data_IF_715737713101
#
_entry.id   IF_715737713101
#
_cell.length_a   1.000
_cell.length_b   1.000
_cell.length_c   1.000
_cell.angle_alpha   90.00
_cell.angle_beta   90.00
_cell.angle_gamma   90.00
#
_symmetry.space_group_name_H-M   'P 1'
#
loop_
_entity.id
_entity.type
_entity.pdbx_description
1 polymer ?
#
# COMPACT_ATOMS: atom_id res chain seq x y z
N UNK A 1 -4.30 -10.63 -11.66
CA UNK A 1 -4.11 -8.89 -10.71
C UNK A 1 -5.08 -9.47 -9.28
N UNK A 2 -4.07 -10.43 -8.34
CA UNK A 2 -4.14 -10.74 -7.81
C UNK A 2 -3.14 -10.02 -6.14
N UNK A 3 -2.12 -10.10 -6.78
CA UNK A 3 -1.34 -9.94 -5.69
C UNK A 3 -1.65 -8.26 -5.56
N UNK A 4 -1.88 -7.26 -6.09
CA UNK A 4 -1.77 -5.61 -5.67
C UNK A 4 -2.71 -5.59 -4.64
N UNK A 5 -4.16 -6.55 -4.68
CA UNK A 5 -5.03 -6.67 -3.74
C UNK A 5 -4.65 -7.83 -2.78
N UNK A 6 -3.57 -8.56 -2.49
CA UNK A 6 -3.33 -9.23 -1.37
C UNK A 6 -1.91 -8.49 -0.55
N UNK A 7 -1.60 -7.53 -1.46
CA UNK A 7 -0.57 -6.73 -0.08
C UNK A 7 -1.41 -5.83 0.77
N UNK A 8 -2.81 -5.08 -0.36
CA UNK A 8 -3.88 -4.21 0.26
C UNK A 8 -4.30 -4.49 1.77
N UNK A 9 -4.63 -6.02 1.19
CA UNK A 9 -5.62 -6.68 2.38
C UNK A 9 -4.60 -6.52 3.36
N UNK A 10 -3.23 -6.98 3.53
CA UNK A 10 -2.45 -7.58 4.26
C UNK A 10 -1.82 -6.07 5.09
N UNK A 11 -1.77 -4.45 4.41
CA UNK A 11 -1.72 -3.58 5.13
C UNK A 11 -2.15 -3.45 6.43
N UNK A 12 -1.74 -2.82 7.70
CA UNK A 12 -2.15 -2.22 9.02
C UNK A 12 -3.39 -1.22 8.20
N UNK A 13 -4.52 -0.86 8.89
CA UNK A 13 -5.29 0.21 9.17
C UNK A 13 -4.19 1.14 9.87
N UNK A 14 -4.81 2.48 9.34
CA UNK A 14 -3.98 3.32 9.42
C UNK A 14 -2.85 3.90 8.60
N UNK A 15 -2.13 4.43 9.76
CA UNK A 15 -0.28 5.02 9.02
C UNK A 15 0.53 3.64 8.54
N UNK A 16 1.57 3.71 7.53
CA UNK A 16 2.48 2.97 6.89
C UNK A 16 3.31 3.76 6.30
N UNK A 17 4.68 3.41 6.46
CA UNK A 17 5.94 3.59 5.58
C UNK A 17 5.76 2.80 4.14
N UNK A 18 6.37 3.58 3.17
CA UNK A 18 6.82 2.74 1.65
C UNK A 18 7.59 1.79 2.09
N UNK A 19 8.87 1.62 3.40
CA UNK A 19 9.70 0.59 3.68
C UNK A 19 8.08 -0.73 3.86
N UNK A 20 7.32 -0.68 4.77
CA UNK A 20 6.75 -1.71 5.46
C UNK A 20 5.79 -2.37 4.10
N UNK A 21 5.55 -1.42 3.13
CA UNK A 21 4.56 -1.85 1.95
C UNK A 21 5.46 -2.69 0.97
N UNK A 22 6.78 -2.15 1.10
CA UNK A 22 8.01 -3.04 0.00
C UNK A 22 8.23 -3.86 0.54
N UNK A 23 8.46 -4.34 2.66
CA UNK A 23 8.62 -5.19 2.61
C UNK A 23 7.66 -6.76 2.80
N UNK A 24 6.40 -6.25 3.02
CA UNK A 24 5.15 -7.12 2.46
C UNK A 24 4.87 -7.33 1.06
N UNK A 25 5.70 -6.94 -0.07
CA UNK A 25 5.46 -7.20 -1.21
C UNK A 25 6.77 -8.18 -1.64
N UNK A 26 8.17 -7.77 -1.06
CA UNK A 26 8.82 -8.49 -0.99
C UNK A 26 8.93 -10.03 -0.43
N UNK A 27 8.36 -9.99 0.86
CA UNK A 27 7.31 -11.72 0.87
C UNK A 27 6.18 -12.54 0.14
N UNK A 28 6.05 -11.50 -1.22
CA UNK A 28 5.03 -11.85 -1.87
C UNK A 28 5.54 -12.70 -3.12
N UNK A 29 6.80 -12.14 -3.46
CA UNK A 29 7.84 -11.86 -4.45
C UNK A 29 8.22 -11.10 -5.60
N UNK A 30 7.62 -10.15 -4.64
CA UNK A 30 7.41 -8.28 -5.75
C UNK A 30 8.41 -8.34 -5.72
N UNK A 31 9.00 -7.71 -6.88
CA UNK A 31 10.49 -6.62 -6.83
C UNK A 31 9.74 -4.80 -6.11
N UNK A 32 10.73 -4.32 -5.35
CA UNK A 32 10.74 -3.32 -4.83
C UNK A 32 9.91 -2.21 -6.31
N UNK A 33 10.71 -2.57 -7.42
CA UNK A 33 10.55 -1.42 -8.14
C UNK A 33 8.58 -1.69 -8.77
N UNK A 34 8.39 -2.70 -8.46
CA UNK A 34 7.14 -3.38 -8.66
C UNK A 34 6.38 -2.76 -8.27
N UNK A 35 6.46 -2.44 -6.53
CA UNK A 35 5.87 -2.42 -5.18
C UNK A 35 5.74 -0.76 -5.06
N UNK A 36 6.87 -0.18 -5.19
CA UNK A 36 6.78 1.36 -5.81
C UNK A 36 5.57 2.20 -7.11
N UNK A 37 5.78 0.84 -7.99
CA UNK A 37 4.44 1.32 -8.88
C UNK A 37 3.30 1.32 -8.34
N UNK A 38 2.94 0.08 -7.38
CA UNK A 38 1.97 -0.16 -7.20
C UNK A 38 1.20 0.71 -5.78
N UNK A 39 2.01 1.06 -5.20
CA UNK A 39 1.66 2.03 -4.18
C UNK A 39 1.93 3.22 -4.91
N UNK A 40 2.24 3.94 -5.80
CA UNK A 40 1.52 5.09 -6.86
C UNK A 40 0.62 5.16 -7.43
N UNK A 41 -0.13 3.42 -7.79
CA UNK A 41 -1.15 3.50 -8.07
C UNK A 41 -2.65 3.83 -7.37
N UNK A 42 -2.60 3.19 -6.17
CA UNK A 42 -3.08 3.22 -4.81
C UNK A 42 -3.62 4.33 -4.58
N UNK A 43 -2.25 5.26 -4.48
CA UNK A 43 -2.51 6.82 -3.67
C UNK A 43 -2.91 7.89 -5.12
N UNK A 44 -2.92 7.11 -6.02
CA UNK A 44 -2.72 8.42 -7.58
C UNK A 44 -3.64 7.87 -8.25
N UNK A 45 -4.45 6.82 -8.54
CA UNK A 45 -5.13 6.37 -9.54
C UNK A 45 -6.67 5.70 -8.98
N UNK A 46 -5.97 4.71 -7.85
CA UNK A 46 -7.16 4.54 -7.05
C UNK A 46 -7.80 4.99 -5.92
N UNK A 47 -6.85 5.80 -5.55
CA UNK A 47 -6.96 6.89 -3.78
C UNK A 47 -7.75 6.14 -2.95
N UNK A 48 -6.89 4.74 -2.82
CA UNK A 48 -7.35 3.83 -1.31
C UNK A 48 -6.64 3.81 -0.59
N UNK A 49 -5.57 4.46 -0.50
CA UNK A 49 -4.66 5.09 0.43
C UNK A 49 -4.45 6.12 0.31
N UNK A 50 -4.10 7.24 1.32
CA UNK A 50 -3.71 8.81 1.57
C UNK A 50 -2.68 8.76 1.52
N UNK A 51 -1.55 9.57 1.13
CA UNK A 51 -0.57 10.53 0.82
C UNK A 51 -0.43 11.07 2.42
N UNK A 52 0.29 10.84 3.36
CA UNK A 52 0.09 12.16 4.20
C UNK A 52 1.41 13.14 4.33
N UNK A 53 2.75 12.27 4.40
CA UNK A 53 3.98 12.92 3.99
C UNK A 53 4.93 11.62 3.19
N UNK A 54 5.80 12.46 2.83
CA UNK A 54 7.16 11.97 1.71
C UNK A 54 7.47 10.53 2.47
N UNK A 55 7.11 9.48 1.56
CA UNK A 55 7.22 8.04 1.89
C UNK A 55 6.11 7.26 2.62
N UNK A 56 5.01 8.06 3.74
CA UNK A 56 4.30 7.92 4.90
C UNK A 56 3.11 7.85 4.12
N UNK A 57 2.13 7.07 4.33
CA UNK A 57 0.93 6.64 3.56
C UNK A 57 -0.46 6.18 4.73
N UNK A 58 -1.38 6.36 4.94
CA UNK A 58 -2.41 6.01 5.52
C UNK A 58 -3.61 4.98 4.42
N UNK A 59 -3.87 3.72 5.00
CA UNK A 59 -4.91 2.94 4.95
C UNK A 59 -6.27 3.62 5.36
N UNK A 60 -6.96 3.89 4.41
CA UNK A 60 -8.75 4.27 5.25
C UNK A 60 -8.91 3.16 5.67
N UNK A 61 -9.33 2.97 6.78
CA UNK A 61 -9.95 1.96 7.43
C UNK A 61 -11.32 2.42 7.08
N UNK A 62 -12.27 1.66 6.02
CA UNK A 62 -13.64 1.92 6.03
C UNK A 62 -14.19 1.07 6.97
N UNK A 63 -14.48 1.71 7.75
CA UNK A 63 -15.20 0.98 9.34
C UNK A 63 -16.04 1.91 8.88
N UNK A 64 -17.25 1.94 7.70
CA UNK A 64 -18.44 2.24 8.21
C UNK A 64 -19.04 2.08 9.66
N UNK A 65 -19.28 2.99 9.78
CA UNK A 65 -19.83 3.35 11.38
C UNK A 65 -20.21 2.41 12.59
#
# INVERSE_FOLDING_TARGET
>A
KGDELSIYQALPDGEFRTADFVALAETKNISERTAKRMLGKMSNVYCIIIPLRRGVYCKVSLKEE
#
